data_IF_722586797000
#
_entry.id   IF_722586797000
#
_cell.length_a   1.000
_cell.length_b   1.000
_cell.length_c   1.000
_cell.angle_alpha   90.00
_cell.angle_beta   90.00
_cell.angle_gamma   90.00
#
_symmetry.space_group_name_H-M   'P 1'
#
loop_
_entity.id
_entity.type
_entity.pdbx_description
1 polymer ?
#
# COMPACT_ATOMS: atom_id res chain seq x y z
N UNK A 1 -16.94 -8.40 33.68
CA UNK A 1 -16.50 -8.44 33.44
C UNK A 1 -15.83 -8.11 33.15
N UNK A 2 -15.50 -8.29 33.65
CA UNK A 2 -14.98 -7.65 33.07
C UNK A 2 -14.39 -7.83 32.96
N UNK A 3 -14.08 -8.13 32.98
CA UNK A 3 -13.20 -7.98 32.21
C UNK A 3 -13.57 -8.14 31.55
N UNK A 4 -13.10 -8.75 31.41
CA UNK A 4 -13.58 -8.60 30.47
C UNK A 4 -13.07 -8.44 29.60
N UNK A 5 -13.47 -7.69 29.62
CA UNK A 5 -13.89 -7.46 28.25
C UNK A 5 -12.83 -6.43 27.61
N UNK A 6 -11.70 -6.05 28.21
CA UNK A 6 -10.75 -5.68 28.26
C UNK A 6 -9.81 -6.18 27.06
N UNK A 7 -10.33 -7.27 26.72
CA UNK A 7 -9.54 -7.77 25.49
C UNK A 7 -9.88 -7.55 24.80
N UNK A 8 -11.08 -6.81 24.46
CA UNK A 8 -10.86 -5.84 22.76
C UNK A 8 -10.16 -4.72 22.88
N UNK A 9 -9.38 -4.73 23.92
CA UNK A 9 -8.67 -3.60 23.61
C UNK A 9 -7.96 -4.08 22.26
N UNK A 10 -7.13 -4.87 22.06
CA UNK A 10 -5.86 -5.17 21.25
C UNK A 10 -7.13 -5.96 20.08
N UNK A 11 -8.28 -5.56 19.83
CA UNK A 11 -9.03 -5.72 18.21
C UNK A 11 -8.85 -4.82 17.79
N UNK A 12 -9.17 -3.57 18.58
CA UNK A 12 -9.20 -2.32 17.80
C UNK A 12 -7.79 -1.26 17.65
N UNK A 13 -6.81 -2.05 17.67
CA UNK A 13 -5.29 -1.51 17.71
C UNK A 13 -5.57 -0.42 16.61
N UNK A 14 -5.54 0.82 15.87
CA UNK A 14 -5.15 1.39 15.27
C UNK A 14 -3.71 1.19 14.12
N UNK A 15 -4.47 0.90 12.92
CA UNK A 15 -3.48 0.58 11.51
C UNK A 15 -3.69 1.51 11.19
N UNK A 16 -4.32 2.27 10.31
CA UNK A 16 -4.15 3.12 9.05
C UNK A 16 -5.22 4.61 9.33
N UNK A 17 -5.30 5.45 8.62
CA UNK A 17 -5.86 6.38 8.13
C UNK A 17 -6.87 6.29 7.01
N UNK A 18 -7.72 5.90 6.82
CA UNK A 18 -9.35 6.34 5.98
C UNK A 18 -9.50 7.50 6.09
N UNK A 19 -9.62 8.23 4.14
CA UNK A 19 -9.97 9.17 4.03
C UNK A 19 -11.11 8.93 3.38
N UNK A 20 -12.49 9.49 3.57
CA UNK A 20 -13.61 9.16 2.83
C UNK A 20 -14.36 10.84 3.12
N UNK A 21 -14.94 11.73 1.83
CA UNK A 21 -15.66 13.07 1.11
C UNK A 21 -14.65 13.74 2.74
N UNK A 22 -13.91 14.27 2.62
CA UNK A 22 -13.09 15.15 3.56
C UNK A 22 -13.33 14.74 4.49
N UNK A 23 -13.13 13.47 5.70
CA UNK A 23 -13.12 13.42 6.56
C UNK A 23 -12.04 12.10 7.11
N UNK A 24 -11.73 12.47 8.13
CA UNK A 24 -10.57 11.28 7.94
C UNK A 24 -10.67 10.31 9.34
N UNK A 25 -10.51 8.67 9.25
CA UNK A 25 -11.59 7.96 9.90
C UNK A 25 -10.05 7.19 10.52
N UNK A 26 -10.07 6.82 11.85
CA UNK A 26 -9.05 5.89 12.61
C UNK A 26 -9.07 4.48 12.07
N UNK A 27 -8.80 3.56 11.59
CA UNK A 27 -9.27 2.20 11.25
C UNK A 27 -8.39 1.19 11.67
N UNK A 28 -8.95 -0.01 11.93
CA UNK A 28 -8.15 -0.94 12.39
C UNK A 28 -7.65 -1.88 11.06
N UNK A 29 -6.72 -3.27 11.50
CA UNK A 29 -6.06 -3.93 9.97
C UNK A 29 -7.31 -4.49 9.50
N UNK A 30 -8.74 -5.12 9.67
CA UNK A 30 -9.58 -5.62 9.52
C UNK A 30 -11.02 -4.32 8.79
N UNK A 31 -10.64 -3.16 8.64
CA UNK A 31 -11.29 -2.40 8.35
C UNK A 31 -12.05 -1.43 8.76
N UNK A 32 -12.25 -1.92 10.32
CA UNK A 32 -13.33 -1.68 11.23
C UNK A 32 -13.17 0.03 11.55
N UNK A 33 -13.86 0.84 11.20
CA UNK A 33 -13.76 2.13 11.93
C UNK A 33 -14.00 2.33 13.29
N UNK A 34 -12.75 2.93 13.93
CA UNK A 34 -12.63 3.15 15.32
C UNK A 34 -13.26 4.15 16.00
N UNK A 35 -12.74 5.71 14.98
CA UNK A 35 -13.40 6.79 15.84
C UNK A 35 -12.75 7.69 14.52
N UNK A 36 -13.96 8.98 14.20
CA UNK A 36 -13.51 10.22 13.28
C UNK A 36 -12.22 10.68 13.92
N UNK A 37 -11.39 11.27 13.12
CA UNK A 37 -10.11 11.87 13.78
C UNK A 37 -10.31 13.38 13.23
N UNK A 38 -9.63 14.59 13.77
CA UNK A 38 -9.03 15.51 13.13
C UNK A 38 -7.58 15.47 13.09
N UNK A 39 -7.71 15.28 11.34
CA UNK A 39 -5.63 14.98 11.32
C UNK A 39 -5.05 15.79 11.89
N UNK A 40 -4.90 17.22 11.66
CA UNK A 40 -4.28 18.12 12.40
C UNK A 40 -3.54 18.11 14.19
N UNK A 41 -4.79 17.54 14.51
CA UNK A 41 -3.94 16.78 15.76
C UNK A 41 -3.72 15.75 16.05
N UNK A 42 -3.53 14.76 14.94
CA UNK A 42 -3.10 13.21 15.35
C UNK A 42 -1.90 13.56 15.31
N UNK A 43 -1.18 12.43 15.54
CA UNK A 43 0.56 12.71 15.57
C UNK A 43 1.02 11.28 15.13
N UNK A 44 0.15 10.26 15.09
CA UNK A 44 0.97 8.56 15.12
C UNK A 44 1.23 8.60 13.17
N UNK A 45 2.17 8.24 13.16
CA UNK A 45 2.79 8.02 11.39
C UNK A 45 1.82 6.55 11.51
N UNK A 46 0.65 6.44 10.78
CA UNK A 46 -0.23 5.43 10.38
C UNK A 46 -0.28 5.55 9.08
N UNK A 47 -0.28 3.86 8.19
CA UNK A 47 -0.62 4.46 7.00
C UNK A 47 -1.89 5.33 6.68
N UNK A 48 -1.79 5.49 4.94
CA UNK A 48 -2.58 6.71 4.89
C UNK A 48 -3.91 5.75 3.51
N UNK A 49 -4.96 5.39 4.09
CA UNK A 49 -5.63 4.68 3.16
C UNK A 49 -6.88 5.65 2.55
N UNK A 50 -6.81 5.20 1.06
CA UNK A 50 -8.22 5.84 -0.07
C UNK A 50 -8.68 4.96 -0.72
N UNK A 51 -10.06 5.66 -1.13
CA UNK A 51 -10.33 4.82 -2.20
C UNK A 51 -11.93 3.66 -1.62
N UNK A 52 -12.85 3.91 -2.53
CA UNK A 52 -13.73 3.23 -2.01
C UNK A 52 -14.24 1.61 -1.92
N UNK A 53 -14.45 1.03 -0.71
CA UNK A 53 -14.34 -0.22 -0.17
C UNK A 53 -12.56 -0.51 0.36
N UNK A 54 -11.76 0.44 0.11
CA UNK A 54 -10.51 0.00 0.47
C UNK A 54 -9.99 -0.32 2.10
N UNK A 55 -11.12 0.04 3.15
CA UNK A 55 -10.45 -0.57 4.30
C UNK A 55 -10.96 -1.89 4.28
N UNK A 56 -11.92 -2.59 3.64
CA UNK A 56 -12.76 -3.70 3.82
C UNK A 56 -11.68 -4.83 2.62
N UNK A 57 -10.52 -4.63 2.08
CA UNK A 57 -9.30 -4.98 0.72
C UNK A 57 -8.39 -4.66 1.47
N UNK A 58 -8.27 -3.85 2.65
CA UNK A 58 -7.34 -3.64 3.42
C UNK A 58 -5.92 -4.95 3.45
N UNK A 59 -6.88 -5.74 4.20
CA UNK A 59 -5.86 -7.22 5.23
C UNK A 59 -5.60 -7.57 3.98
N UNK A 60 -6.32 -8.15 3.23
CA UNK A 60 -5.65 -8.88 1.92
C UNK A 60 -4.83 -8.35 1.45
N UNK A 61 -4.71 -6.81 0.87
CA UNK A 61 -3.35 -6.17 0.38
C UNK A 61 -2.32 -6.65 1.42
N UNK A 62 -2.81 -6.32 2.77
CA UNK A 62 -1.20 -6.03 3.38
C UNK A 62 -0.21 -7.88 3.78
N UNK A 63 -1.23 -8.65 3.63
CA UNK A 63 -1.12 -10.18 3.68
C UNK A 63 -0.34 -10.61 2.11
N UNK A 64 -0.94 -9.74 1.04
CA UNK A 64 0.04 -10.54 -0.18
C UNK A 64 1.50 -9.19 -0.29
N UNK A 65 1.48 -8.57 1.00
CA UNK A 65 2.94 -7.29 0.56
C UNK A 65 3.71 -8.50 1.44
N UNK A 66 3.03 -9.09 2.51
CA UNK A 66 3.89 -9.52 4.06
C UNK A 66 3.97 -10.95 3.11
N UNK A 67 3.49 -11.69 2.36
CA UNK A 67 4.18 -12.79 1.67
C UNK A 67 5.09 -12.42 0.75
N UNK A 68 4.92 -11.97 -0.77
CA UNK A 68 5.60 -11.78 -1.92
C UNK A 68 6.94 -10.46 -1.56
N UNK A 69 6.84 -9.64 -0.63
CA UNK A 69 7.47 -8.33 -0.50
C UNK A 69 7.57 -7.83 1.30
N UNK A 70 7.83 -8.73 2.26
CA UNK A 70 7.85 -7.99 3.40
C UNK A 70 8.01 -6.75 3.60
N UNK A 71 9.25 -6.58 3.51
CA UNK A 71 10.02 -5.32 3.76
C UNK A 71 9.24 -3.98 3.18
N UNK A 72 8.59 -4.49 2.23
CA UNK A 72 7.93 -3.03 1.29
C UNK A 72 6.68 -2.68 2.64
N UNK A 73 6.46 -3.12 3.68
CA UNK A 73 5.09 -3.06 4.67
C UNK A 73 5.64 -1.85 5.40
N UNK A 74 6.44 -1.54 5.66
CA UNK A 74 7.92 -0.51 6.24
C UNK A 74 8.05 0.36 5.70
N UNK A 75 7.85 0.42 4.03
CA UNK A 75 8.08 1.84 3.45
C UNK A 75 6.93 2.46 2.65
N UNK A 76 5.77 1.25 3.26
CA UNK A 76 4.16 1.96 2.75
C UNK A 76 3.71 3.10 3.55
N UNK A 77 3.79 4.63 2.96
CA UNK A 77 2.92 6.06 3.04
C UNK A 77 1.44 5.93 3.20
N UNK A 78 1.02 5.80 1.60
CA UNK A 78 -0.12 5.64 1.35
C UNK A 78 -0.42 4.26 0.29
N UNK A 79 -1.59 3.96 0.73
CA UNK A 79 -2.43 3.12 -0.39
C UNK A 79 -3.84 3.37 -0.63
N UNK A 80 -4.19 3.44 -1.83
CA UNK A 80 -5.36 4.32 -2.81
C UNK A 80 -6.09 2.77 -3.59
N UNK A 81 -7.24 2.32 -3.69
CA UNK A 81 -7.97 1.64 -4.10
C UNK A 81 -8.42 2.09 -5.44
N UNK A 82 -8.19 1.83 -6.84
CA UNK A 82 -8.61 2.86 -7.73
C UNK A 82 -9.68 1.84 -8.76
N UNK A 83 -10.60 2.77 -8.56
CA UNK A 83 -11.83 2.25 -9.64
C UNK A 83 -12.49 0.89 -9.06
N UNK A 84 -12.06 0.54 -7.65
CA UNK A 84 -12.73 -0.61 -6.98
C UNK A 84 -12.02 -1.72 -7.54
N UNK A 85 -11.17 -1.81 -8.15
CA UNK A 85 -9.75 -2.82 -9.07
C UNK A 85 -8.54 -2.91 -8.65
N UNK A 86 -8.33 -1.93 -8.08
CA UNK A 86 -6.77 -1.91 -8.24
C UNK A 86 -6.14 -1.22 -7.19
N UNK A 87 -4.54 -1.65 -6.73
CA UNK A 87 -4.12 -0.85 -6.04
C UNK A 87 -3.14 0.26 -6.20
N UNK A 88 -2.90 0.97 -5.83
CA UNK A 88 -1.84 2.31 -6.38
C UNK A 88 -1.16 2.61 -4.58
N UNK A 89 0.33 2.06 -4.80
CA UNK A 89 1.07 2.03 -3.61
C UNK A 89 1.77 3.40 -3.45
N UNK A 90 2.31 4.49 -2.67
CA UNK A 90 2.63 5.62 -2.62
C UNK A 90 3.74 4.96 -1.18
N UNK A 91 4.97 5.00 -1.60
CA UNK A 91 6.59 4.59 -0.61
C UNK A 91 6.53 6.33 0.18
N UNK A 92 7.69 5.79 1.32
CA UNK A 92 7.56 7.17 1.97
C UNK A 92 9.15 7.63 0.98
N UNK A 93 9.78 7.48 0.41
CA UNK A 93 10.39 8.03 -0.81
C UNK A 93 9.71 9.04 -2.17
N UNK A 94 8.03 8.69 -1.65
CA UNK A 94 7.49 9.36 -3.01
C UNK A 94 7.31 8.51 -4.06
N UNK A 95 7.77 7.36 -3.83
CA UNK A 95 7.52 6.23 -5.19
C UNK A 95 6.50 6.04 -4.96
N UNK A 96 5.98 6.01 -6.60
CA UNK A 96 4.45 5.37 -6.81
C UNK A 96 4.41 4.32 -7.58
N UNK A 97 3.69 2.44 -7.10
CA UNK A 97 3.67 1.75 -7.45
C UNK A 97 2.26 1.29 -7.97
N UNK A 98 1.73 1.05 -9.34
CA UNK A 98 0.53 0.92 -9.63
C UNK A 98 0.78 -0.67 -9.71
N UNK A 99 -0.10 -1.38 -8.75
CA UNK A 99 -0.38 -2.83 -8.78
C UNK A 99 -1.33 -3.14 -9.95
N UNK A 100 -1.62 -4.21 -10.71
CA UNK A 100 -2.81 -4.85 -11.36
C UNK A 100 -3.82 -5.26 -10.70
N UNK A 101 -4.83 -5.54 -11.38
CA UNK A 101 -5.97 -6.13 -11.05
C UNK A 101 -5.99 -7.90 -10.55
N UNK A 102 -4.89 -8.40 -10.74
CA UNK A 102 -4.82 -9.87 -10.08
C UNK A 102 -3.74 -9.88 -10.36
N UNK A 103 -2.99 -11.23 -9.76
CA UNK A 103 -1.72 -11.45 -9.72
C UNK A 103 -0.92 -10.62 -8.65
N UNK A 104 -1.59 -10.37 -7.98
CA UNK A 104 -0.74 -9.59 -6.93
C UNK A 104 0.64 -9.92 -6.44
N UNK A 105 0.62 -10.61 -5.85
CA UNK A 105 1.82 -11.32 -5.10
C UNK A 105 3.03 -11.33 -6.41
N UNK A 106 2.64 -11.99 -7.41
CA UNK A 106 3.58 -12.04 -8.88
C UNK A 106 4.17 -10.91 -8.94
N UNK A 107 2.92 -9.70 -8.78
CA UNK A 107 3.75 -8.61 -9.47
C UNK A 107 4.65 -7.84 -8.11
N UNK A 108 4.45 -8.26 -7.08
CA UNK A 108 5.08 -8.10 -5.90
C UNK A 108 6.32 -8.11 -5.38
N UNK A 109 6.56 -9.89 -6.36
CA UNK A 109 7.72 -9.99 -6.38
C UNK A 109 8.54 -9.57 -7.62
N UNK A 110 8.24 -9.22 -8.31
CA UNK A 110 8.79 -9.11 -9.27
C UNK A 110 9.20 -7.95 -8.93
N UNK A 111 8.71 -6.79 -8.37
CA UNK A 111 9.01 -5.62 -7.68
C UNK A 111 9.95 -5.82 -6.28
N UNK A 112 9.86 -6.38 -5.81
CA UNK A 112 11.08 -7.22 -5.27
C UNK A 112 12.36 -7.28 -5.76
N UNK A 113 11.99 -8.05 -6.95
CA UNK A 113 13.40 -8.21 -7.80
C UNK A 113 14.14 -7.01 -8.49
N UNK A 114 13.13 -5.80 -8.87
CA UNK A 114 13.28 -4.65 -9.04
C UNK A 114 14.12 -3.88 -8.30
N UNK A 115 13.69 -3.87 -7.19
CA UNK A 115 14.56 -3.20 -5.81
C UNK A 115 16.08 -3.69 -5.32
N UNK A 116 16.23 -5.07 -5.89
CA UNK A 116 17.14 -5.46 -5.82
C UNK A 116 18.62 -5.27 -7.12
N UNK A 117 17.91 -4.57 -8.15
CA UNK A 117 18.73 -4.32 -9.28
C UNK A 117 19.38 -2.92 -8.90
N UNK A 118 20.65 -3.01 -9.24
CA UNK A 118 21.27 -1.62 -8.76
C UNK A 118 21.21 -0.67 -9.80
N UNK A 119 21.51 -0.84 -10.89
CA UNK A 119 20.93 -0.11 -12.43
C UNK A 119 19.42 0.76 -12.22
N UNK A 120 18.50 -0.43 -11.61
CA UNK A 120 17.24 0.31 -11.32
C UNK A 120 17.34 1.07 -10.46
N UNK A 121 17.63 1.32 -8.88
CA UNK A 121 17.79 1.63 -8.09
C UNK A 121 18.22 3.24 -7.83
N UNK A 122 19.33 2.76 -8.94
CA UNK A 122 20.08 4.43 -9.10
C UNK A 122 19.36 5.19 -9.75
N UNK A 123 18.74 5.15 -10.64
CA UNK A 123 17.73 6.01 -11.25
C UNK A 123 16.49 6.68 -10.35
N UNK A 124 16.53 8.06 -11.06
CA UNK A 124 15.84 9.03 -10.30
C UNK A 124 13.95 8.40 -10.76
N UNK A 125 13.29 7.13 -10.15
CA UNK A 125 12.28 6.55 -10.77
C UNK A 125 11.73 7.17 -9.62
N UNK A 126 10.11 7.57 -10.13
CA UNK A 126 9.06 8.74 -9.13
C UNK A 126 7.97 7.63 -9.60
N UNK A 127 7.82 6.45 -10.64
CA UNK A 127 6.81 5.64 -11.00
C UNK A 127 6.86 4.19 -11.26
N UNK A 128 6.33 3.34 -10.88
CA UNK A 128 6.77 2.03 -11.21
C UNK A 128 5.07 1.40 -11.20
N UNK A 129 4.78 1.44 -13.08
CA UNK A 129 3.20 0.49 -13.18
C UNK A 129 4.00 -0.91 -13.63
N UNK A 130 3.31 -1.67 -12.73
CA UNK A 130 3.18 -3.32 -12.88
C UNK A 130 1.84 -3.77 -13.51
N UNK A 131 1.00 -2.98 -13.76
CA UNK A 131 -0.66 -2.96 -14.94
C UNK A 131 -0.36 -4.49 -15.63
N UNK A 132 0.84 -4.71 -16.30
CA UNK A 132 0.66 -5.17 -17.75
C UNK A 132 1.65 -6.60 -16.99
N UNK A 133 1.47 -7.71 -17.36
CA UNK A 133 2.15 -8.63 -16.95
C UNK A 133 3.42 -8.82 -17.47
N UNK A 134 4.68 -9.34 -16.74
CA UNK A 134 5.66 -9.46 -17.48
C UNK A 134 6.64 -8.15 -17.67
N UNK A 135 5.87 -6.89 -17.43
CA UNK A 135 6.74 -6.13 -17.77
C UNK A 135 6.75 -4.31 -16.48
N UNK A 136 7.52 -3.80 -16.17
CA UNK A 136 7.48 -2.87 -15.28
C UNK A 136 7.88 -1.60 -16.62
N UNK A 137 7.09 -0.39 -16.16
CA UNK A 137 6.61 0.84 -17.24
C UNK A 137 7.61 1.78 -16.06
N UNK A 138 9.15 2.16 -16.43
CA UNK A 138 9.23 2.90 -15.07
C UNK A 138 9.54 4.22 -15.72
N UNK A 139 8.80 5.28 -14.90
CA UNK A 139 9.32 6.98 -15.12
C UNK A 139 10.13 7.63 -14.25
N UNK A 140 10.77 7.72 -14.92
CA UNK A 140 12.26 8.89 -14.09
C UNK A 140 11.69 10.31 -14.82
N UNK A 141 12.42 11.30 -13.35
CA UNK A 141 12.26 12.75 -13.57
C UNK A 141 12.46 13.01 -15.07
N UNK A 142 12.93 12.20 -16.20
CA UNK A 142 13.35 12.86 -17.24
C UNK A 142 12.87 12.19 -18.71
N UNK A 143 11.97 11.06 -17.95
CA UNK A 143 11.43 10.32 -19.10
C UNK A 143 10.73 8.64 -18.56
N UNK A 144 10.81 8.03 -19.45
CA UNK A 144 10.22 6.76 -19.65
C UNK A 144 10.79 5.69 -19.66
N UNK A 145 11.08 4.66 -18.61
CA UNK A 145 11.76 3.58 -19.73
C UNK A 145 11.17 1.84 -19.02
N UNK A 146 11.07 1.61 -20.42
CA UNK A 146 10.18 0.29 -20.42
C UNK A 146 10.83 -1.02 -20.11
N UNK A 147 10.92 -1.57 -18.46
CA UNK A 147 11.76 -2.85 -17.87
C UNK A 147 11.13 -4.09 -18.33
N UNK A 148 11.66 -4.69 -19.03
CA UNK A 148 11.11 -6.51 -19.09
C UNK A 148 11.20 -7.57 -17.99
N UNK A 149 10.59 -7.76 -17.37
CA UNK A 149 10.71 -8.79 -16.13
C UNK A 149 10.51 -10.34 -16.42
N UNK A 150 12.01 -11.36 -15.92
CA UNK A 150 11.19 -12.52 -15.87
C UNK A 150 11.02 -12.93 -15.24
N UNK A 151 9.63 -13.77 -15.69
CA UNK A 151 8.29 -14.37 -14.36
C UNK A 151 8.91 -15.59 -14.07
N UNK A 152 8.59 -16.09 -12.58
CA UNK A 152 9.36 -17.11 -12.31
C UNK A 152 8.02 -18.03 -12.20
#
# INVERSE_FOLDING_TARGET
MPSTLKINVTENDPYAIYFQEGKSFLIDLDGSIITEINLNNYEDDLLFVRGENSPELLEQLIRDISIAFPNLTQTLEEVEFIEKRRWNLKLNNKLLVKLPDEKIQQSLKNLKQLFEEQEVMESNIIEIDLRIQGRAALKVLDGKINYGIDEI
#
